data_IF_380937869809
#
_entry.id   IF_380937869809
#
_cell.length_a   1.000
_cell.length_b   1.000
_cell.length_c   1.000
_cell.angle_alpha   90.00
_cell.angle_beta   90.00
_cell.angle_gamma   90.00
#
_symmetry.space_group_name_H-M   'P 1'
#
loop_
_entity.id
_entity.type
_entity.pdbx_description
1 polymer ?
#
# COMPACT_ATOMS: atom_id res chain seq x y z
N UNK A 1 -11.87 13.37 -0.12
CA UNK A 1 -12.70 12.55 0.07
C UNK A 1 -11.75 10.79 -0.25
N UNK A 2 -11.72 10.10 0.87
CA UNK A 2 -11.14 8.87 0.94
C UNK A 2 -12.19 8.01 -0.21
N UNK A 3 -10.89 7.59 -0.57
CA UNK A 3 -11.75 6.32 -1.76
C UNK A 3 -11.20 5.01 -2.08
N UNK A 4 -12.58 4.32 -1.22
CA UNK A 4 -12.34 2.65 -0.96
C UNK A 4 -13.29 2.43 -2.62
N UNK A 5 -12.04 1.29 -3.26
CA UNK A 5 -12.15 0.44 -3.69
C UNK A 5 -12.36 -1.38 -3.69
N UNK A 6 -13.12 -2.08 -4.18
CA UNK A 6 -12.87 -3.01 -4.54
C UNK A 6 -11.40 -3.70 -4.93
N UNK A 7 -11.09 -5.07 -4.66
CA UNK A 7 -9.71 -5.19 -4.88
C UNK A 7 -9.65 -6.40 -6.60
N UNK A 8 -11.41 -6.04 -7.14
CA UNK A 8 -11.66 -6.08 -8.55
C UNK A 8 -11.19 -5.13 -8.90
N UNK A 9 -11.17 -4.39 -8.68
CA UNK A 9 -10.67 -2.97 -9.63
C UNK A 9 -9.03 -2.54 -9.49
N UNK A 10 -8.62 -3.44 -9.76
CA UNK A 10 -7.46 -3.76 -9.83
C UNK A 10 -6.41 -2.67 -10.68
N UNK A 11 -6.63 -2.12 -11.65
CA UNK A 11 -5.84 -1.28 -12.90
C UNK A 11 -6.07 -0.10 -12.12
N UNK A 12 -7.24 0.56 -11.50
CA UNK A 12 -7.29 1.44 -10.72
C UNK A 12 -6.44 1.56 -8.92
N UNK A 13 -6.62 1.00 -8.91
CA UNK A 13 -5.81 0.47 -7.42
C UNK A 13 -4.19 0.49 -7.85
N UNK A 14 -3.88 -0.08 -8.62
CA UNK A 14 -2.75 0.03 -9.07
C UNK A 14 -2.48 1.76 -9.53
N UNK A 15 -3.08 2.11 -10.21
CA UNK A 15 -2.59 3.81 -10.49
C UNK A 15 -2.40 4.78 -9.40
N UNK A 16 -3.75 4.86 -8.47
CA UNK A 16 -3.68 5.34 -7.10
C UNK A 16 -2.63 5.03 -6.41
N UNK A 17 -2.03 3.82 -5.87
CA UNK A 17 -1.33 3.49 -5.45
C UNK A 17 0.21 3.79 -6.06
N UNK A 18 0.29 3.77 -7.47
CA UNK A 18 1.62 4.53 -7.97
C UNK A 18 1.53 6.01 -7.73
N UNK A 19 0.30 6.50 -8.04
CA UNK A 19 0.73 8.13 -7.68
C UNK A 19 0.79 8.56 -5.36
N UNK A 20 -0.07 7.76 -4.76
CA UNK A 20 0.32 7.40 -3.44
C UNK A 20 2.05 7.15 -3.57
N UNK A 21 2.74 6.29 -3.76
CA UNK A 21 3.88 6.38 -4.05
C UNK A 21 5.16 6.98 -4.81
N UNK A 22 4.41 8.01 -5.57
CA UNK A 22 5.24 8.46 -6.86
C UNK A 22 6.33 9.50 -5.65
N UNK A 23 7.67 9.49 -6.14
CA UNK A 23 8.80 9.72 -5.78
C UNK A 23 8.98 9.15 -4.62
N UNK A 24 8.76 9.00 -3.86
CA UNK A 24 9.07 8.08 -2.75
C UNK A 24 9.87 7.26 -2.35
N UNK A 25 9.83 6.10 -3.25
CA UNK A 25 10.95 5.09 -3.59
C UNK A 25 10.68 4.38 -5.04
N UNK A 26 10.75 2.77 -4.60
CA UNK A 26 10.91 2.45 -6.02
C UNK A 26 9.52 1.70 -5.90
N UNK A 27 8.53 1.72 -6.76
CA UNK A 27 7.52 1.06 -6.96
C UNK A 27 7.34 -0.13 -8.09
N UNK A 28 6.83 -1.33 -7.40
CA UNK A 28 7.08 -2.31 -8.92
C UNK A 28 5.53 -2.89 -9.08
N UNK A 29 4.95 -2.13 -10.49
CA UNK A 29 3.63 -3.07 -10.44
C UNK A 29 3.44 -4.14 -11.50
N UNK A 30 3.24 -5.29 -10.83
CA UNK A 30 3.29 -6.56 -11.71
C UNK A 30 1.51 -6.73 -11.95
N UNK A 31 1.31 -8.13 -13.31
CA UNK A 31 0.05 -8.23 -13.19
C UNK A 31 -0.76 -8.90 -11.90
N UNK A 32 -0.29 -9.38 -10.86
CA UNK A 32 -0.82 -10.05 -9.41
C UNK A 32 -0.48 -9.55 -8.25
N UNK A 33 0.59 -8.24 -8.35
CA UNK A 33 1.67 -7.63 -6.71
C UNK A 33 1.97 -6.57 -7.58
N UNK A 34 1.71 -5.46 -6.43
CA UNK A 34 2.21 -4.28 -6.21
C UNK A 34 3.03 -3.84 -5.21
N UNK A 35 3.89 -3.54 -5.71
CA UNK A 35 4.92 -3.08 -4.06
C UNK A 35 5.76 -1.92 -3.80
N UNK A 36 5.57 -1.32 -2.86
CA UNK A 36 6.50 -0.22 -2.84
C UNK A 36 7.42 -0.61 -2.11
N UNK A 37 8.63 0.26 -2.05
CA UNK A 37 9.89 -0.13 -1.38
C UNK A 37 10.63 1.25 -0.78
N UNK A 38 11.32 1.40 0.44
CA UNK A 38 12.03 2.73 0.31
C UNK A 38 12.70 2.63 0.18
N UNK A 39 13.94 3.78 0.05
CA UNK A 39 15.25 3.55 -0.69
C UNK A 39 16.01 4.26 0.61
N UNK A 40 17.01 3.45 0.91
CA UNK A 40 18.36 4.22 1.64
C UNK A 40 18.70 5.70 1.27
N UNK A 41 18.74 6.81 2.70
CA UNK A 41 19.21 6.36 4.10
C UNK A 41 18.12 6.09 4.33
N UNK A 42 16.83 6.17 3.99
CA UNK A 42 15.46 6.35 5.00
C UNK A 42 15.07 4.57 5.67
N UNK A 43 14.23 4.93 6.90
CA UNK A 43 13.56 4.08 7.20
C UNK A 43 13.24 2.47 6.73
N UNK A 44 13.64 1.46 6.25
CA UNK A 44 13.79 0.55 5.36
C UNK A 44 12.38 -0.14 5.81
N UNK A 45 10.52 0.32 4.56
CA UNK A 45 9.69 -0.28 4.79
C UNK A 45 9.26 -0.35 3.58
N UNK A 46 8.35 -1.08 3.75
CA UNK A 46 7.69 -1.48 2.61
C UNK A 46 6.51 -2.31 2.44
N UNK A 47 5.37 -1.99 1.45
CA UNK A 47 4.44 -2.77 1.25
C UNK A 47 3.99 -3.50 0.07
N UNK A 48 4.09 -4.98 -0.08
CA UNK A 48 2.71 -5.58 -0.97
C UNK A 48 1.99 -5.84 -0.91
N UNK A 49 0.94 -5.75 -2.00
CA UNK A 49 -0.40 -6.20 -2.04
C UNK A 49 -0.46 -7.37 -3.30
N UNK A 50 -1.18 -8.01 -3.15
CA UNK A 50 -1.07 -8.92 -4.28
C UNK A 50 -2.61 -8.63 -4.75
N UNK A 51 -2.96 -8.91 -6.14
CA UNK A 51 -4.56 -8.95 -6.68
C UNK A 51 -5.24 -10.01 -5.74
N UNK A 52 -4.73 -11.05 -4.98
CA UNK A 52 -5.50 -11.61 -4.09
C UNK A 52 -6.10 -10.89 -2.73
N UNK A 53 -5.42 -9.57 -2.40
CA UNK A 53 -5.79 -9.16 -1.12
C UNK A 53 -5.00 -9.73 -0.29
N UNK A 54 -4.18 -10.60 -0.47
CA UNK A 54 -2.46 -10.64 0.32
C UNK A 54 -1.52 -10.01 0.48
N UNK A 55 -1.37 -9.37 1.73
CA UNK A 55 -0.67 -7.85 2.30
C UNK A 55 1.09 -8.74 2.87
N UNK A 56 2.04 -8.75 2.17
CA UNK A 56 3.62 -8.68 2.51
C UNK A 56 3.71 -7.31 2.68
N UNK A 57 3.49 -6.89 4.34
CA UNK A 57 4.98 -5.84 5.11
C UNK A 57 6.42 -6.34 5.67
N UNK A 58 7.30 -5.38 5.25
CA UNK A 58 8.28 -6.22 5.42
C UNK A 58 9.13 -5.32 6.92
N UNK A 59 8.04 -6.25 7.72
CA UNK A 59 8.61 -5.36 9.11
C UNK A 59 8.70 -6.39 9.69
N UNK A 60 9.62 -6.51 11.03
CA UNK A 60 9.53 -7.69 11.66
C UNK A 60 7.98 -7.94 12.35
N UNK A 61 7.36 -8.59 12.30
CA UNK A 61 6.15 -9.44 12.38
C UNK A 61 5.29 -9.89 11.90
N UNK A 62 5.26 -10.88 11.63
CA UNK A 62 3.97 -11.84 11.05
C UNK A 62 3.73 -11.97 9.82
N UNK A 63 3.52 -12.91 8.85
CA UNK A 63 3.07 -13.32 7.62
C UNK A 63 1.51 -13.13 8.02
N UNK A 64 0.59 -11.89 7.66
CA UNK A 64 0.00 -11.86 7.77
C UNK A 64 -0.83 -12.15 6.37
N UNK A 65 -1.20 -13.41 6.16
CA UNK A 65 -1.95 -13.93 4.95
C UNK A 65 -3.92 -13.71 5.48
N UNK A 66 -3.93 -12.73 5.69
CA UNK A 66 -5.32 -11.90 5.70
C UNK A 66 -5.38 -11.59 3.93
N UNK A 67 -6.51 -12.29 3.67
CA UNK A 67 -6.96 -12.10 2.34
C UNK A 67 -8.32 -10.92 2.37
N UNK A 68 -7.95 -9.52 2.08
CA UNK A 68 -8.73 -8.45 1.87
C UNK A 68 -9.83 -8.57 1.20
N UNK A 69 -10.86 -7.80 0.96
CA UNK A 69 -11.31 -7.69 0.13
C UNK A 69 -11.57 -6.25 -0.51
N UNK A 70 -11.12 -4.88 -0.31
CA UNK A 70 -11.42 -3.82 -0.20
C UNK A 70 -9.99 -3.15 0.09
N UNK A 71 -9.97 -2.18 -0.19
CA UNK A 71 -8.41 -0.98 -0.28
C UNK A 71 -9.37 0.52 -0.31
N UNK A 72 -9.01 1.08 0.75
CA UNK A 72 -9.30 2.20 0.99
C UNK A 72 -7.99 3.66 1.51
N UNK A 73 -7.94 4.60 0.36
CA UNK A 73 -6.69 5.34 0.16
C UNK A 73 -7.56 6.61 0.86
N UNK A 74 -6.71 7.39 1.77
CA UNK A 74 -6.81 8.81 2.58
C UNK A 74 -6.77 9.70 1.55
N UNK A 75 -7.31 10.83 1.78
CA UNK A 75 -7.42 11.72 0.66
C UNK A 75 -6.07 12.91 0.36
N UNK A 76 -5.18 12.05 1.08
CA UNK A 76 -4.14 12.88 1.28
C UNK A 76 -3.34 12.04 0.43
N UNK A 77 -2.87 10.54 0.21
CA UNK A 77 -2.86 9.61 -0.04
C UNK A 77 -1.32 9.07 0.70
N UNK A 78 -1.49 9.46 2.02
CA UNK A 78 -0.18 9.60 2.88
C UNK A 78 -0.57 7.68 4.24
N UNK A 79 -1.93 7.65 3.98
CA UNK A 79 -2.38 6.39 4.28
C UNK A 79 -3.00 5.42 3.53
N UNK A 80 -3.10 3.97 3.69
CA UNK A 80 -3.70 3.34 2.76
C UNK A 80 -4.39 2.04 3.73
N UNK A 81 -5.93 1.82 3.72
CA UNK A 81 -6.31 0.58 4.50
C UNK A 81 -6.71 -0.42 3.94
N UNK A 82 -6.78 -1.49 3.84
CA UNK A 82 -7.09 -3.08 3.33
C UNK A 82 -7.99 -3.41 4.70
N UNK A 83 -9.06 -3.97 4.03
CA UNK A 83 -10.11 -4.08 4.56
C UNK A 83 -11.24 -5.71 4.31
N UNK A 84 -11.77 -6.34 4.82
CA UNK A 84 -12.66 -6.82 5.16
C UNK A 84 -14.06 -6.79 6.45
N UNK A 85 -14.64 -7.94 6.07
CA UNK A 85 -15.87 -7.79 7.23
C UNK A 85 -15.44 -8.25 9.00
N UNK A 86 -14.11 -8.47 8.67
CA UNK A 86 -13.21 -9.31 10.01
C UNK A 86 -12.52 -9.04 10.17
N UNK A 87 -11.78 -8.28 9.41
CA UNK A 87 -10.09 -8.09 9.55
C UNK A 87 -9.99 -6.28 8.98
N UNK A 88 -8.93 -6.14 9.56
CA UNK A 88 -8.65 -4.15 8.91
C UNK A 88 -7.03 -4.28 9.47
N UNK A 89 -6.30 -3.36 8.08
CA UNK A 89 -4.72 -3.31 8.24
C UNK A 89 -4.66 -1.88 7.74
N UNK A 90 -3.98 -0.94 8.30
CA UNK A 90 -3.93 0.45 7.40
C UNK A 90 -2.34 0.36 7.88
N UNK A 91 -1.54 1.03 6.34
CA UNK A 91 -0.55 1.56 6.41
C UNK A 91 -0.41 3.05 6.32
N UNK A 92 0.45 3.42 6.98
CA UNK A 92 0.96 4.65 7.21
C UNK A 92 2.36 5.15 6.11
N UNK A 93 1.98 6.13 5.45
CA UNK A 93 3.87 6.19 5.29
C UNK A 93 4.42 6.85 6.42
N UNK A 94 5.61 6.77 6.49
CA UNK A 94 6.61 7.48 7.29
C UNK A 94 6.70 8.39 7.40
N UNK A 95 6.54 10.05 8.39
CA UNK A 95 6.77 11.13 7.86
C UNK A 95 8.24 11.65 7.07
N UNK A 96 9.29 10.45 7.76
CA UNK A 96 10.56 10.97 7.23
C UNK A 96 10.34 10.51 5.82
N UNK A 97 9.64 10.08 5.09
CA UNK A 97 9.40 9.61 3.86
C UNK A 97 8.77 10.36 3.20
N UNK A 98 7.40 11.02 3.62
CA UNK A 98 6.77 11.61 2.79
C UNK A 98 7.45 13.22 2.64
N UNK A 99 8.23 13.37 3.73
CA UNK A 99 9.02 14.95 2.87
C UNK A 99 9.52 14.89 1.69
N UNK A 100 9.73 13.65 1.19
CA UNK A 100 10.14 13.56 -0.08
C UNK A 100 9.40 14.15 -1.49
N UNK A 101 7.71 14.45 -0.85
CA UNK A 101 7.19 14.65 -1.50
C UNK A 101 6.89 16.72 -1.85
N UNK A 102 8.54 17.06 -1.58
CA UNK A 102 8.38 18.60 -1.68
C UNK A 102 8.68 19.18 -2.83
#
# INVERSE_FOLDING_TARGET
>A
MKQTLSIESWDEICSIFSEMFAGLGKIETGVEMITFSSVKPFVATGISVSKQGIIIANMPLHDIQNRFEYVEFDENLESLRLFDDTSSYEYRIPPQILKLRE
#
